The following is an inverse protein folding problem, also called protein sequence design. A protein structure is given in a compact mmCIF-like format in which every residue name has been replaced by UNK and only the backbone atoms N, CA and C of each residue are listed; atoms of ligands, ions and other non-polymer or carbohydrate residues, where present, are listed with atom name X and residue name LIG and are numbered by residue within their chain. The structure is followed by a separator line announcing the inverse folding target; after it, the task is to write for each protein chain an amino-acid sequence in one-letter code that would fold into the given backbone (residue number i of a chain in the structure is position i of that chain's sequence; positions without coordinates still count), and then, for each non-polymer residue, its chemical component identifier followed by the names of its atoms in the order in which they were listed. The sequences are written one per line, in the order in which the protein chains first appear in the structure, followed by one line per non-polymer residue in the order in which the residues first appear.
data_IF_640301704707
#
_entry.id   IF_640301704707
#
_cell.length_a   1.000
_cell.length_b   1.000
_cell.length_c   1.000
_cell.angle_alpha   90.00
_cell.angle_beta   90.00
_cell.angle_gamma   90.00
#
_symmetry.space_group_name_H-M   'P 1'
#
loop_
_entity.id
_entity.type
_entity.pdbx_description
1 polymer ?
#
# COMPACT_ATOMS: atom_id res chain seq x y z
N UNK A 1 23.71 0.44 -19.64
CA UNK A 1 23.52 0.35 -17.92
C UNK A 1 22.43 -0.62 -18.03
N UNK A 2 21.98 -1.67 -16.59
CA UNK A 2 21.54 -2.18 -16.56
C UNK A 2 20.09 -1.38 -15.38
N UNK A 3 18.96 -1.78 -16.05
CA UNK A 3 17.92 -0.73 -14.73
C UNK A 3 17.24 -1.80 -14.72
N UNK A 4 16.92 -2.21 -13.06
CA UNK A 4 16.06 -3.13 -12.29
C UNK A 4 15.55 -3.49 -11.05
N UNK A 5 14.59 -3.91 -10.91
CA UNK A 5 13.76 -3.44 -9.17
C UNK A 5 14.36 -4.27 -8.57
N UNK A 6 14.59 -4.00 -7.05
CA UNK A 6 15.11 -4.88 -6.21
C UNK A 6 13.57 -5.60 -5.58
N UNK A 7 13.96 -6.96 -5.60
CA UNK A 7 12.88 -7.99 -5.41
C UNK A 7 12.20 -7.78 -3.75
N UNK A 8 13.10 -7.49 -2.78
CA UNK A 8 13.00 -7.13 -1.49
C UNK A 8 12.12 -5.78 -0.72
N UNK A 9 12.74 -4.49 -1.57
CA UNK A 9 11.87 -3.99 -1.45
C UNK A 9 11.35 -2.60 -2.41
N UNK A 10 11.61 -3.43 -3.74
CA UNK A 10 11.08 -2.46 -4.77
C UNK A 10 11.15 -1.29 -5.34
N UNK A 11 12.57 -0.75 -5.24
CA UNK A 11 13.43 0.35 -5.25
C UNK A 11 14.20 -0.15 -6.66
N UNK A 12 14.17 1.24 -7.61
CA UNK A 12 14.60 0.95 -8.54
C UNK A 12 16.20 1.27 -8.53
N UNK A 13 17.23 0.50 -9.23
CA UNK A 13 17.98 0.40 -9.02
C UNK A 13 18.36 0.80 -10.62
N UNK A 14 19.75 1.20 -10.79
CA UNK A 14 20.13 1.41 -12.24
C UNK A 14 21.88 0.77 -11.51
N UNK A 15 22.64 -0.56 -12.28
CA UNK A 15 24.09 -1.08 -12.30
C UNK A 15 24.58 -0.91 -13.42
N UNK A 16 25.50 -0.88 -13.83
CA UNK A 16 26.58 -1.11 -14.53
C UNK A 16 26.75 -2.21 -15.08
N UNK A 17 27.04 -2.01 -16.68
CA UNK A 17 26.43 -3.98 -17.23
C UNK A 17 27.88 -4.78 -16.80
N UNK A 18 29.26 -4.22 -16.52
CA UNK A 18 30.21 -5.05 -15.71
C UNK A 18 29.55 -5.53 -14.17
N UNK A 19 28.72 -5.69 -13.60
CA UNK A 19 27.86 -6.04 -12.48
C UNK A 19 26.89 -7.14 -12.97
N UNK A 20 26.57 -7.09 -14.10
CA UNK A 20 25.50 -8.40 -14.44
C UNK A 20 26.10 -9.69 -14.31
N UNK A 21 24.91 -10.44 -13.35
CA UNK A 21 24.95 -11.38 -13.03
C UNK A 21 26.05 -11.93 -11.42
N UNK A 22 26.14 -10.74 -10.82
CA UNK A 22 26.78 -10.76 -9.64
C UNK A 22 25.30 -10.43 -8.63
N UNK A 23 25.65 -11.16 -7.49
CA UNK A 23 25.04 -10.76 -6.07
C UNK A 23 25.42 -9.39 -5.72
N UNK A 24 24.83 -8.71 -5.28
CA UNK A 24 25.22 -7.63 -4.36
C UNK A 24 24.30 -6.97 -3.40
N UNK A 25 24.05 -6.36 -2.54
CA UNK A 25 23.89 -5.80 -1.62
C UNK A 25 23.39 -4.57 -1.98
N UNK A 26 21.47 -4.43 -1.82
CA UNK A 26 20.71 -2.90 -2.05
C UNK A 26 21.05 -2.39 -1.42
N UNK A 27 21.67 -0.91 -1.75
CA UNK A 27 21.67 0.12 -1.01
C UNK A 27 20.67 0.65 -0.19
N UNK A 28 19.46 0.39 0.04
CA UNK A 28 18.35 0.57 0.28
C UNK A 28 18.04 -0.15 1.34
N UNK A 29 17.89 -1.53 1.35
CA UNK A 29 17.50 -2.41 2.27
C UNK A 29 18.69 -3.17 3.15
N UNK A 30 19.72 -3.46 2.01
CA UNK A 30 20.82 -4.44 1.99
C UNK A 30 20.31 -5.65 2.17
N UNK A 31 19.49 -5.94 1.48
CA UNK A 31 19.44 -7.27 0.90
C UNK A 31 19.88 -7.85 -0.65
N UNK A 32 20.13 -8.77 -0.36
CA UNK A 32 21.30 -9.92 -1.64
C UNK A 32 20.46 -9.68 -3.24
N UNK A 33 20.77 -8.85 -3.82
CA UNK A 33 20.27 -8.62 -5.08
C UNK A 33 21.25 -9.45 -6.11
N UNK A 34 20.33 -9.89 -7.03
CA UNK A 34 21.25 -10.18 -8.06
C UNK A 34 20.80 -9.38 -9.52
N UNK A 35 22.02 -9.14 -10.18
CA UNK A 35 21.98 -8.23 -11.11
C UNK A 35 21.80 -8.88 -12.35
N UNK A 36 20.34 -9.02 -13.08
CA UNK A 36 20.41 -9.83 -14.72
C UNK A 36 21.41 -9.10 -15.41
N UNK A 37 21.96 -10.21 -16.05
CA UNK A 37 22.24 -10.10 -17.35
C UNK A 37 21.29 -9.60 -18.50
N UNK A 38 21.36 -8.65 -19.28
CA UNK A 38 20.88 -8.24 -20.54
C UNK A 38 21.66 -8.22 -21.32
N UNK A 39 21.05 -9.29 -21.71
CA UNK A 39 21.63 -9.62 -23.90
C UNK A 39 20.99 -8.05 -24.48
N UNK A 40 21.83 -7.46 -25.34
CA UNK A 40 21.66 -6.29 -26.07
C UNK A 40 20.08 -6.59 -27.28
N UNK A 41 19.64 -5.86 -27.60
CA UNK A 41 18.64 -6.15 -28.77
C UNK A 41 19.26 -6.15 -30.06
N UNK A 42 18.48 -7.26 -30.75
CA UNK A 42 18.95 -6.79 -32.57
C UNK A 42 17.39 -7.79 -33.05
N UNK A 43 16.57 -7.86 -34.20
CA UNK A 43 16.55 -7.60 -35.15
C UNK A 43 16.35 -8.84 -35.81
N UNK A 44 15.28 -8.98 -36.46
CA UNK A 44 15.05 -10.22 -37.55
C UNK A 44 16.00 -11.29 -37.83
N UNK A 45 15.77 -12.35 -38.64
CA UNK A 45 16.00 -12.90 -39.96
C UNK A 45 15.71 -14.67 -39.25
N UNK A 46 14.78 -15.40 -39.53
CA UNK A 46 14.60 -16.02 -40.70
C UNK A 46 15.54 -17.44 -40.74
N UNK A 47 14.94 -18.69 -41.57
CA UNK A 47 15.08 -19.88 -41.30
C UNK A 47 14.73 -20.93 -40.57
N UNK A 48 13.47 -21.23 -40.87
CA UNK A 48 13.75 -22.94 -41.98
C UNK A 48 13.44 -24.13 -40.92
N UNK A 49 12.26 -24.35 -39.79
CA UNK A 49 12.36 -26.10 -40.08
C UNK A 49 11.31 -26.54 -40.69
N UNK A 50 11.81 -27.62 -41.91
CA UNK A 50 11.46 -28.16 -43.29
C UNK A 50 10.31 -29.16 -42.42
N UNK A 51 8.57 -28.96 -43.09
CA UNK A 51 8.04 -30.16 -43.15
C UNK A 51 7.74 -31.34 -42.34
N UNK A 52 6.73 -30.94 -41.45
CA UNK A 52 5.57 -31.64 -42.21
C UNK A 52 4.00 -31.65 -40.88
N UNK A 53 3.01 -31.55 -41.71
CA UNK A 53 1.47 -31.74 -41.34
C UNK A 53 0.53 -30.57 -40.59
N UNK A 54 -0.12 -30.76 -41.54
CA UNK A 54 -1.37 -29.76 -41.44
C UNK A 54 -2.37 -29.83 -40.48
N UNK A 55 -2.35 -28.74 -39.77
CA UNK A 55 -3.30 -28.57 -38.08
C UNK A 55 -3.48 -27.27 -38.57
N UNK A 56 -4.66 -26.84 -38.81
CA UNK A 56 -4.96 -25.15 -38.64
C UNK A 56 -4.69 -24.86 -36.93
N UNK A 57 -3.74 -24.15 -36.85
CA UNK A 57 -3.65 -23.60 -35.64
C UNK A 57 -5.21 -22.18 -35.10
N UNK A 58 -6.10 -22.68 -35.17
CA UNK A 58 -7.74 -22.39 -34.33
C UNK A 58 -7.59 -22.16 -33.18
N UNK A 59 -6.84 -21.40 -32.66
CA UNK A 59 -6.74 -20.71 -31.41
C UNK A 59 -5.75 -20.26 -30.89
N UNK A 60 -6.04 -18.61 -30.75
CA UNK A 60 -5.78 -17.82 -29.87
C UNK A 60 -4.87 -18.23 -28.83
N UNK A 61 -3.90 -18.09 -28.14
CA UNK A 61 -3.64 -18.59 -26.84
C UNK A 61 -3.40 -16.95 -26.73
N UNK A 62 -4.54 -16.85 -26.17
CA UNK A 62 -4.68 -15.33 -25.11
C UNK A 62 -4.35 -15.88 -24.16
N UNK A 63 -2.82 -14.95 -23.99
CA UNK A 63 -1.92 -14.76 -23.45
C UNK A 63 -2.56 -14.72 -22.14
N UNK A 64 -3.06 -15.34 -20.89
CA UNK A 64 -3.43 -15.13 -19.83
C UNK A 64 -2.47 -14.18 -19.02
N UNK A 65 -2.38 -13.22 -19.38
CA UNK A 65 -1.60 -11.87 -18.58
C UNK A 65 -2.58 -11.05 -18.28
N UNK A 66 -2.75 -10.55 -17.10
CA UNK A 66 -3.91 -9.95 -16.39
C UNK A 66 -4.48 -9.66 -16.21
N UNK A 67 -5.10 -11.40 -15.17
CA UNK A 67 -5.16 -10.84 -14.14
C UNK A 67 -5.48 -9.90 -13.50
N UNK A 68 -5.94 -8.97 -13.88
CA UNK A 68 -6.39 -7.56 -13.31
C UNK A 68 -6.28 -7.54 -11.70
N UNK A 69 -5.91 -8.02 -10.99
CA UNK A 69 -6.09 -8.12 -9.34
C UNK A 69 -7.02 -6.36 -9.14
N UNK A 70 -8.31 -6.78 -8.79
CA UNK A 70 -8.96 -5.43 -8.12
C UNK A 70 -8.08 -4.34 -7.68
N UNK A 71 -7.67 -3.20 -8.24
CA UNK A 71 -6.84 -1.85 -7.83
C UNK A 71 -8.09 -1.48 -7.11
N UNK A 72 -8.08 -1.00 -6.54
CA UNK A 72 -8.99 0.02 -4.92
C UNK A 72 -8.29 1.08 -5.67
N UNK A 73 -8.90 1.77 -5.87
CA UNK A 73 -9.32 3.01 -6.42
C UNK A 73 -9.00 4.34 -5.56
N UNK A 74 -8.23 4.84 -5.77
CA UNK A 74 -7.23 6.05 -4.31
C UNK A 74 -8.58 7.05 -4.25
N UNK A 75 -9.74 7.21 -2.77
CA UNK A 75 -10.71 7.87 -2.41
C UNK A 75 -10.12 9.47 -2.73
N UNK A 76 -11.16 10.42 -3.52
CA UNK A 76 -10.54 11.79 -4.03
C UNK A 76 -11.32 12.77 -2.91
N UNK A 77 -12.00 12.22 -1.61
CA UNK A 77 -12.46 13.00 -0.74
C UNK A 77 -12.41 11.77 0.56
N UNK A 78 -11.90 12.43 1.89
CA UNK A 78 -12.35 11.91 3.01
C UNK A 78 -14.10 11.58 3.54
N UNK A 79 -14.34 10.61 3.88
CA UNK A 79 -15.71 9.92 4.25
C UNK A 79 -15.90 10.15 5.62
N UNK A 80 -17.08 11.16 5.94
CA UNK A 80 -17.26 11.06 7.53
C UNK A 80 -17.45 10.03 8.00
N UNK A 81 -18.50 9.04 7.41
CA UNK A 81 -18.61 7.92 8.29
C UNK A 81 -17.45 7.23 8.67
N UNK A 82 -16.76 7.01 7.55
CA UNK A 82 -14.74 6.19 7.71
C UNK A 82 -14.14 7.06 8.91
N UNK A 83 -12.82 5.92 9.51
CA UNK A 83 -12.00 6.48 9.92
C UNK A 83 -11.11 6.36 9.19
N UNK A 84 -10.21 7.41 9.24
CA UNK A 84 -8.37 7.56 8.78
C UNK A 84 -7.93 7.40 9.74
N UNK A 85 -7.01 6.60 9.56
CA UNK A 85 -5.58 6.45 10.53
C UNK A 85 -4.16 6.53 9.28
N UNK A 86 -3.30 6.85 9.45
CA UNK A 86 -1.84 6.89 9.48
C UNK A 86 -1.02 6.36 10.47
N UNK A 87 -0.50 5.44 9.83
CA UNK A 87 0.73 4.70 10.37
C UNK A 87 2.19 4.96 9.73
N UNK A 88 2.95 5.19 10.59
CA UNK A 88 4.47 4.33 10.06
C UNK A 88 4.73 2.89 9.97
N UNK A 89 5.53 2.78 10.02
CA UNK A 89 6.32 1.10 10.08
C UNK A 89 5.93 0.79 11.71
N UNK A 90 5.41 1.07 12.83
CA UNK A 90 5.35 0.26 13.93
C UNK A 90 4.21 0.93 15.06
N UNK A 91 3.55 2.24 14.55
CA UNK A 91 2.87 3.06 15.48
C UNK A 91 2.10 3.71 14.79
N UNK A 92 0.63 4.29 15.68
CA UNK A 92 -0.52 5.29 14.48
C UNK A 92 0.39 6.56 14.73
N UNK A 93 0.41 7.41 13.88
CA UNK A 93 1.08 8.92 13.75
C UNK A 93 -0.19 9.68 14.00
N UNK A 94 -1.32 9.32 12.77
CA UNK A 94 -2.93 9.94 13.04
C UNK A 94 -3.42 9.20 12.68
N UNK A 95 -5.01 10.76 13.20
CA UNK A 95 -6.49 9.98 12.97
C UNK A 95 -7.35 10.77 12.27
N UNK A 96 -8.13 10.68 11.72
CA UNK A 96 -9.08 11.24 11.87
C UNK A 96 -10.52 10.67 11.26
N UNK A 97 -11.42 11.73 11.95
CA UNK A 97 -12.99 11.35 12.63
C UNK A 97 -14.42 11.52 11.57
N UNK A 98 -14.14 12.63 10.67
CA UNK A 98 -15.41 13.31 10.27
C UNK A 98 -16.10 14.39 11.36
N UNK A 99 -15.72 14.13 12.21
CA UNK A 99 -16.50 15.18 13.73
C UNK A 99 -16.24 16.67 13.27
N UNK A 100 -15.10 17.46 12.87
CA UNK A 100 -14.93 18.65 12.25
C UNK A 100 -13.87 19.01 12.90
N UNK A 101 -13.11 17.70 13.83
CA UNK A 101 -11.72 18.47 14.22
C UNK A 101 -10.73 18.50 13.39
N UNK A 102 -10.85 17.95 12.29
CA UNK A 102 -9.37 17.57 11.46
C UNK A 102 -8.67 17.08 11.93
N UNK A 103 -7.82 16.24 11.32
CA UNK A 103 -6.40 15.09 11.44
C UNK A 103 -5.70 15.70 13.15
N UNK A 104 -6.18 14.27 13.95
CA UNK A 104 -5.35 14.34 15.03
C UNK A 104 -4.23 13.65 15.33
N UNK A 105 -3.25 13.91 15.86
CA UNK A 105 -1.66 13.45 15.85
C UNK A 105 -1.59 12.77 17.26
N UNK A 106 -1.49 11.46 17.38
CA UNK A 106 -1.04 10.21 18.32
C UNK A 106 -0.03 10.65 18.69
N UNK A 107 -0.34 11.12 20.26
CA UNK A 107 1.18 11.11 21.53
C UNK A 107 1.10 10.22 22.47
N UNK A 108 2.14 10.29 23.34
CA UNK A 108 2.71 9.60 24.41
C UNK A 108 0.90 9.99 25.19
N UNK A 109 0.42 11.21 25.47
CA UNK A 109 -0.06 11.70 26.75
C UNK A 109 -1.91 11.28 25.97
N UNK A 110 -1.96 11.10 24.61
CA UNK A 110 -3.44 11.11 23.86
C UNK A 110 -3.30 11.82 22.64
N UNK A 111 -4.33 12.10 22.05
CA UNK A 111 -4.69 13.28 21.02
C UNK A 111 -4.34 13.97 20.65
N UNK A 112 -3.95 15.26 19.63
CA UNK A 112 -3.75 16.59 20.05
C UNK A 112 -4.41 17.07 18.24
N UNK A 113 -4.79 18.44 18.03
CA UNK A 113 -5.02 18.57 17.19
C UNK A 113 -4.08 18.59 16.24
N UNK A 114 -3.45 18.18 14.72
CA UNK A 114 -2.37 18.64 14.07
C UNK A 114 -1.89 19.91 13.81
N UNK A 115 -3.14 20.72 13.49
CA UNK A 115 -2.88 22.51 13.03
C UNK A 115 -2.75 23.30 14.06
N UNK A 116 -2.25 22.75 15.37
CA UNK A 116 -2.14 23.42 16.63
C UNK A 116 -0.94 22.83 16.60
N UNK A 117 -0.26 21.51 16.05
CA UNK A 117 1.06 20.39 16.39
C UNK A 117 1.69 20.29 15.25
N UNK A 118 1.82 21.05 14.07
CA UNK A 118 2.43 20.49 13.26
C UNK A 118 3.48 20.19 13.23
N UNK A 119 4.25 21.15 14.01
CA UNK A 119 5.88 21.03 13.94
C UNK A 119 6.45 19.34 14.78
N UNK A 120 5.31 18.63 15.42
CA UNK A 120 5.94 17.30 15.62
C UNK A 120 5.46 15.95 14.45
N UNK A 121 4.93 16.38 12.86
CA UNK A 121 5.09 15.51 11.83
C UNK A 121 6.53 15.29 11.62
N UNK A 122 6.43 14.25 11.47
CA UNK A 122 7.88 13.55 10.81
C UNK A 122 8.02 13.81 9.04
N UNK A 123 8.90 14.73 8.66
CA UNK A 123 9.17 15.62 7.38
C UNK A 123 9.55 14.20 6.15
N UNK A 124 9.91 12.86 6.78
CA UNK A 124 10.07 11.54 6.17
C UNK A 124 9.69 10.63 6.56
N UNK A 125 9.38 9.12 6.20
CA UNK A 125 9.41 7.99 6.56
C UNK A 125 8.09 7.18 5.40
N UNK A 126 8.21 6.14 5.91
CA UNK A 126 7.03 4.93 5.59
C UNK A 126 5.92 5.00 6.19
N UNK A 127 4.93 5.66 5.25
CA UNK A 127 3.92 6.46 5.83
C UNK A 127 2.31 5.15 5.07
N UNK A 128 1.83 4.32 5.73
CA UNK A 128 0.61 3.89 5.04
C UNK A 128 -0.59 4.70 5.41
N UNK A 129 -1.39 5.83 4.78
CA UNK A 129 -3.11 5.82 5.01
C UNK A 129 -4.40 4.55 4.94
N UNK A 130 -4.48 4.35 6.05
CA UNK A 130 -5.85 3.31 6.05
C UNK A 130 -7.05 3.97 6.10
N UNK A 131 -8.41 3.63 5.88
CA UNK A 131 -9.34 3.54 5.56
C UNK A 131 -9.96 2.39 6.13
N UNK A 132 -10.87 2.56 7.33
CA UNK A 132 -11.75 1.79 8.26
C UNK A 132 -13.10 2.53 7.28
N UNK A 133 -13.61 1.13 6.36
CA UNK A 133 -15.00 1.69 5.66
C UNK A 133 -15.96 1.69 7.09
N UNK A 134 -16.84 2.17 7.56
CA UNK A 134 -17.89 2.20 8.23
C UNK A 134 -19.18 2.24 7.41
N UNK A 135 -19.90 0.98 7.92
CA UNK A 135 -21.63 1.77 7.61
C UNK A 135 -22.28 1.97 9.07
N UNK A 136 -23.05 2.88 8.63
CA UNK A 136 -24.28 2.92 9.30
C UNK A 136 -25.71 2.26 9.74
N UNK A 137 -25.74 1.12 10.67
CA UNK A 137 -26.56 0.03 10.13
C UNK A 137 -28.08 0.80 11.61
N UNK A 138 -29.20 -0.44 11.37
CA UNK A 138 -30.27 0.10 12.90
C UNK A 138 -29.92 0.27 13.71
N UNK A 139 -28.41 -1.09 14.08
CA UNK A 139 -28.08 -1.51 15.36
C UNK A 139 -26.76 -0.24 15.86
N UNK A 140 -26.44 0.24 14.67
CA UNK A 140 -25.49 1.34 15.11
C UNK A 140 -24.27 1.09 13.67
N UNK A 141 -22.93 1.59 14.49
CA UNK A 141 -21.78 1.84 13.56
C UNK A 141 -21.25 0.12 13.34
N UNK A 142 -21.56 -0.41 12.16
CA UNK A 142 -20.19 -1.32 11.79
C UNK A 142 -19.05 -1.28 10.84
N UNK A 143 -18.18 -1.57 10.72
CA UNK A 143 -16.65 -1.99 10.13
C UNK A 143 -17.03 -2.86 8.98
N UNK A 144 -17.15 -2.50 8.01
CA UNK A 144 -17.10 -3.26 6.71
C UNK A 144 -15.92 -3.73 5.46
N UNK A 145 -14.99 -2.89 5.57
CA UNK A 145 -13.49 -3.16 4.65
C UNK A 145 -12.26 -2.38 5.24
N UNK A 146 -11.74 -2.57 4.57
CA UNK A 146 -10.65 -1.79 5.23
C UNK A 146 -9.61 -1.79 4.00
N UNK A 147 -9.26 -0.09 3.73
CA UNK A 147 -8.35 -0.14 2.54
C UNK A 147 -7.01 0.70 3.23
N UNK A 148 -6.11 0.58 2.32
CA UNK A 148 -4.54 0.92 2.69
C UNK A 148 -3.87 1.48 1.49
N UNK A 149 -3.07 2.80 1.55
CA UNK A 149 -2.66 3.49 0.72
C UNK A 149 -0.97 3.78 0.61
N UNK A 150 -0.30 3.49 -0.20
CA UNK A 150 1.02 3.89 0.38
C UNK A 150 1.00 5.66 0.15
N UNK A 151 1.71 6.46 1.25
CA UNK A 151 1.98 7.82 1.29
C UNK A 151 3.47 8.08 0.61
N UNK A 152 3.35 9.46 0.08
CA UNK A 152 4.96 9.52 -0.60
C UNK A 152 5.66 9.63 0.86
N UNK A 153 7.43 9.18 0.21
CA UNK A 153 7.91 9.14 1.76
C UNK A 153 8.31 10.31 2.24
N UNK A 154 8.79 11.82 1.53
CA UNK A 154 8.76 12.79 1.80
C UNK A 154 7.56 13.84 1.75
N UNK A 155 7.73 14.62 2.69
CA UNK A 155 6.79 15.83 3.17
C UNK A 155 5.23 16.04 2.98
N UNK A 156 4.80 14.16 2.99
CA UNK A 156 3.52 13.93 2.80
C UNK A 156 2.44 14.47 4.43
N UNK A 157 3.01 14.40 4.93
CA UNK A 157 2.20 14.45 6.96
C UNK A 157 2.58 15.54 6.64
N UNK A 158 2.74 16.91 6.00
CA UNK A 158 2.26 17.76 6.14
C UNK A 158 1.53 18.64 5.52
N UNK A 159 0.85 17.68 4.12
CA UNK A 159 -0.47 17.98 3.95
C UNK A 159 -1.40 18.16 5.41
N UNK A 160 -1.57 17.42 6.27
CA UNK A 160 -2.34 17.37 7.24
C UNK A 160 -2.85 19.05 7.76
N UNK A 161 -1.98 19.37 7.75
CA UNK A 161 -2.04 20.88 8.85
C UNK A 161 -3.41 22.00 8.50
N UNK A 162 -4.09 21.92 7.20
CA UNK A 162 -4.49 23.13 6.83
C UNK A 162 -6.09 22.41 6.38
N UNK A 163 -5.87 21.77 5.21
CA UNK A 163 -6.73 21.09 4.68
C UNK A 163 -6.75 19.33 4.65
N UNK A 164 -8.12 19.26 5.15
CA UNK A 164 -8.24 17.28 5.63
C UNK A 164 -8.15 16.70 4.73
N UNK A 165 -8.32 17.17 3.40
CA UNK A 165 -8.32 16.04 2.33
C UNK A 165 -7.38 15.73 1.04
N UNK A 166 -6.36 16.91 1.85
CA UNK A 166 -5.12 17.51 0.85
C UNK A 166 -3.97 16.02 0.83
N UNK A 167 -4.25 15.31 2.06
CA UNK A 167 -3.42 13.86 2.15
C UNK A 167 -3.66 13.38 1.18
N UNK A 168 -4.74 13.38 0.75
CA UNK A 168 -5.17 12.19 -0.98
C UNK A 168 -4.07 12.27 -1.70
N UNK A 169 -3.73 13.54 -2.15
CA UNK A 169 -3.00 13.95 -3.17
C UNK A 169 -1.55 13.35 -2.94
N UNK A 170 -1.56 13.03 -2.10
CA UNK A 170 0.03 12.42 -1.63
C UNK A 170 -0.09 10.79 -1.63
N UNK A 171 -0.98 10.07 -1.86
CA UNK A 171 -1.11 8.97 -2.11
C UNK A 171 -0.08 8.49 -3.45
N UNK A 172 0.36 7.87 -3.44
CA UNK A 172 1.58 7.14 -4.60
C UNK A 172 1.39 5.58 -5.32
N UNK A 173 0.22 5.23 -4.76
CA UNK A 173 -0.65 3.97 -5.34
C UNK A 173 -0.62 3.18 -4.18
N UNK A 174 -1.22 1.92 -4.32
CA UNK A 174 -2.29 1.19 -3.08
C UNK A 174 -0.83 0.89 -2.11
N UNK A 175 -1.20 0.94 -1.23
CA UNK A 175 -0.63 0.45 0.11
C UNK A 175 -0.84 -1.36 0.57
N UNK A 176 0.00 -1.61 1.73
CA UNK A 176 0.20 -3.13 2.04
C UNK A 176 0.19 -2.87 3.45
N UNK A 177 -0.18 -3.53 4.16
CA UNK A 177 -0.23 -3.19 6.20
C UNK A 177 1.15 -4.36 6.30
N UNK A 178 1.78 -4.02 7.05
CA UNK A 178 2.82 -4.89 7.30
C UNK A 178 2.19 -5.68 8.44
N UNK A 179 2.89 -6.44 9.06
CA UNK A 179 2.18 -7.43 10.27
C UNK A 179 2.26 -6.50 11.44
N UNK A 180 3.10 -5.65 12.09
CA UNK A 180 3.14 -4.16 13.37
C UNK A 180 2.08 -3.28 12.61
N UNK A 181 1.85 -3.31 11.49
CA UNK A 181 0.49 -2.06 10.76
C UNK A 181 -0.23 -2.82 11.14
N UNK A 182 -1.08 -4.25 11.34
CA UNK A 182 -1.95 -4.85 11.00
C UNK A 182 -2.10 -5.28 12.54
N UNK A 183 -1.32 -4.96 13.25
CA UNK A 183 -1.01 -4.77 14.80
C UNK A 183 -1.54 -3.62 15.48
N UNK A 184 -0.91 -2.50 15.19
CA UNK A 184 -1.41 -1.34 15.26
C UNK A 184 -3.02 -0.85 14.98
N UNK A 185 -3.56 -1.45 13.83
CA UNK A 185 -4.74 -1.36 13.66
C UNK A 185 -5.79 -2.02 14.48
N UNK A 186 -5.34 -3.24 15.17
CA UNK A 186 -6.34 -3.84 15.24
C UNK A 186 -6.55 -3.34 16.88
N UNK A 187 -5.21 -2.89 17.53
CA UNK A 187 -4.58 -2.40 18.57
C UNK A 187 -5.91 -1.11 18.89
N UNK A 188 -6.23 -0.56 17.92
CA UNK A 188 -6.81 0.99 17.29
C UNK A 188 -8.99 0.30 17.55
N UNK A 189 -8.78 -0.73 16.57
CA UNK A 189 -10.02 -0.99 16.73
C UNK A 189 -10.71 -1.56 17.99
N UNK A 190 -9.73 -2.23 18.78
CA UNK A 190 -9.96 -2.34 20.54
C UNK A 190 -10.22 -1.84 21.51
N UNK A 191 -9.32 -0.64 20.96
CA UNK A 191 -9.28 0.46 21.96
C UNK A 191 -10.69 1.56 21.87
N UNK A 192 -10.43 1.96 20.60
CA UNK A 192 -11.87 2.84 20.32
C UNK A 192 -13.42 2.76 20.02
N UNK A 193 -13.41 1.83 19.18
CA UNK A 193 -14.69 1.02 19.22
C UNK A 193 -15.20 -0.21 19.99
N UNK A 194 -16.61 -0.39 20.36
CA UNK A 194 -17.56 -1.54 21.04
C UNK A 194 -17.17 -2.76 20.10
N UNK A 195 -17.02 -4.13 21.14
CA UNK A 195 -16.49 -4.85 19.90
C UNK A 195 -17.65 -5.11 19.05
N UNK A 196 -18.94 -4.93 19.20
CA UNK A 196 -20.06 -5.52 18.14
C UNK A 196 -19.84 -4.24 16.94
N UNK A 197 -19.15 -3.25 17.07
CA UNK A 197 -18.58 -2.51 15.42
C UNK A 197 -17.61 -3.19 14.22
N UNK A 198 -16.70 -4.29 15.29
CA UNK A 198 -16.07 -5.01 14.45
C UNK A 198 -15.95 -6.28 14.71
N UNK A 199 -16.87 -7.21 15.06
CA UNK A 199 -16.56 -8.86 15.57
C UNK A 199 -17.43 -9.38 14.40
N UNK A 200 -18.23 -8.26 13.75
CA UNK A 200 -18.82 -9.21 12.71
C UNK A 200 -18.04 -9.32 11.18
N UNK A 201 -17.08 -8.09 11.33
CA UNK A 201 -15.89 -8.43 10.25
C UNK A 201 -14.75 -9.06 9.59
N UNK A 202 -15.61 -10.55 9.08
CA UNK A 202 -14.63 -11.19 9.48
C UNK A 202 -13.48 -11.64 8.58
N UNK A 203 -13.97 -10.71 6.94
CA UNK A 203 -13.04 -10.55 5.94
C UNK A 203 -11.79 -9.20 6.66
N UNK A 204 -12.07 -8.32 7.66
CA UNK A 204 -11.57 -7.37 8.18
C UNK A 204 -10.39 -8.14 8.86
N UNK A 205 -11.05 -8.71 10.11
CA UNK A 205 -10.33 -9.56 11.01
C UNK A 205 -9.30 -10.30 10.58
N UNK A 206 -9.91 -11.47 9.66
CA UNK A 206 -9.00 -12.30 9.06
C UNK A 206 -7.55 -11.80 8.06
N UNK A 207 -8.17 -10.55 7.50
CA UNK A 207 -7.05 -9.48 6.90
C UNK A 207 -6.16 -9.49 8.03
N UNK A 208 -6.48 -8.61 9.12
CA UNK A 208 -5.77 -8.24 9.93
C UNK A 208 -4.88 -9.24 10.40
N UNK A 209 -5.60 -10.42 10.75
CA UNK A 209 -4.58 -11.04 11.53
C UNK A 209 -3.51 -12.59 10.68
N UNK A 210 -3.96 -12.35 9.13
CA UNK A 210 -3.39 -12.84 8.19
C UNK A 210 -1.67 -12.42 8.19
N UNK A 211 -0.62 -13.09 7.97
CA UNK A 211 0.51 -12.87 7.48
C UNK A 211 0.50 -12.46 5.69
N UNK A 212 -0.39 -12.30 4.98
CA UNK A 212 -0.26 -11.95 3.70
C UNK A 212 -0.22 -10.36 3.28
N UNK A 213 0.98 -9.80 2.82
CA UNK A 213 0.82 -8.91 2.48
C UNK A 213 0.90 -8.33 1.49
N UNK A 214 0.19 -8.85 0.07
CA UNK A 214 -0.50 -8.81 -1.19
C UNK A 214 -1.49 -8.13 -1.63
N UNK A 215 -2.15 -7.87 -0.46
CA UNK A 215 -3.47 -6.89 -0.53
C UNK A 215 -3.40 -5.86 -0.17
N UNK A 216 -4.38 -4.63 -0.78
CA UNK A 216 -4.35 -3.36 -0.21
C UNK A 216 -5.72 -3.50 0.33
N UNK A 217 -6.42 -4.41 0.82
CA UNK A 217 -7.62 -3.71 1.66
C UNK A 217 -8.65 -5.55 1.15
N UNK A 218 -9.38 -5.50 2.21
CA UNK A 218 -10.69 -5.60 1.88
C UNK A 218 -12.00 -5.57 2.13
N UNK A 219 -13.07 -5.99 1.64
CA UNK A 219 -14.47 -5.21 1.86
C UNK A 219 -14.89 -4.33 1.13
#
# INVERSE_FOLDING_TARGET
MIRFTCPSCQVRLNAKDELAGRTRKCPKCGAAIEIPETAPDSESVGEEWTGLDDVAPDQHVHNVLDHDLPQVEAPKRLVRLNRYLICDKTRLIALWEGNGQGWMLKTGAGFVKVSRNAQQLPSHGNFTLVELVMEMTDEGHRLRGIHSYQLAQSWALTALQRDEHKILSRISGPGCLTKEQKAVVQSFLREQFMRSVWEEATEVLDYLGNFDYHSSGVG
#
